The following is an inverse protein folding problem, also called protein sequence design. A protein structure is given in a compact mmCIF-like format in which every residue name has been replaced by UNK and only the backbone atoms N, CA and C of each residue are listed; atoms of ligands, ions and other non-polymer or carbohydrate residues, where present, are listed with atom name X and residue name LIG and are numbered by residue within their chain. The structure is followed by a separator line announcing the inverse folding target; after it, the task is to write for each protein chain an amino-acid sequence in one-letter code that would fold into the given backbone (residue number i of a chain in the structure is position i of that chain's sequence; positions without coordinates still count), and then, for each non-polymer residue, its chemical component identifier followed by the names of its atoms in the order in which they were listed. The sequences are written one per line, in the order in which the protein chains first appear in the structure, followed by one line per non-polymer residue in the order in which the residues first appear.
data_IF_378256416471
#
_entry.id   IF_378256416471
#
_cell.length_a   1.000
_cell.length_b   1.000
_cell.length_c   1.000
_cell.angle_alpha   90.00
_cell.angle_beta   90.00
_cell.angle_gamma   90.00
#
_symmetry.space_group_name_H-M   'P 1'
#
loop_
_entity.id
_entity.type
_entity.pdbx_description
1 polymer ?
#
# COMPACT_ATOMS: atom_id res chain seq x y z
N UNK A 1 -14.81 16.17 -9.45
CA UNK A 1 -15.43 15.15 -9.24
C UNK A 1 -15.77 13.80 -10.07
N UNK A 2 -14.70 13.17 -10.38
CA UNK A 2 -15.80 11.84 -11.35
C UNK A 2 -17.04 10.93 -10.68
N UNK A 3 -17.42 10.36 -11.88
CA UNK A 3 -18.45 9.18 -10.27
C UNK A 3 -17.15 8.23 -9.87
N UNK A 4 -16.71 7.77 -10.43
CA UNK A 4 -15.56 6.62 -10.61
C UNK A 4 -14.24 7.66 -8.67
N UNK A 5 -14.37 8.89 -8.71
CA UNK A 5 -13.23 9.05 -7.82
C UNK A 5 -14.26 8.86 -6.30
N UNK A 6 -15.58 9.09 -6.74
CA UNK A 6 -16.52 9.18 -5.42
C UNK A 6 -16.72 7.99 -5.06
N UNK A 7 -16.96 6.58 -6.23
CA UNK A 7 -17.38 5.50 -5.51
C UNK A 7 -16.00 4.95 -4.82
N UNK A 8 -14.54 5.32 -5.43
CA UNK A 8 -13.36 4.64 -4.56
C UNK A 8 -13.79 5.26 -3.46
N UNK A 9 -13.83 6.73 -2.66
CA UNK A 9 -13.87 7.23 -1.57
C UNK A 9 -14.95 6.97 -0.63
N UNK A 10 -15.84 6.21 -1.48
CA UNK A 10 -17.32 5.87 -0.48
C UNK A 10 -17.06 4.39 0.03
N UNK A 11 -15.74 3.52 -1.26
CA UNK A 11 -15.89 2.26 -0.78
C UNK A 11 -14.86 2.34 0.65
N UNK A 12 -13.97 3.28 0.71
CA UNK A 12 -13.04 3.45 1.96
C UNK A 12 -13.67 3.85 3.09
N UNK A 13 -14.83 4.99 3.32
CA UNK A 13 -15.51 5.06 3.86
C UNK A 13 -16.42 4.10 4.39
N UNK A 14 -17.17 2.72 3.74
CA UNK A 14 -17.40 1.81 3.85
C UNK A 14 -17.08 0.87 4.70
N UNK A 15 -15.53 1.21 4.70
CA UNK A 15 -14.64 -0.24 5.95
C UNK A 15 -14.95 0.30 7.30
N UNK A 16 -15.60 1.77 7.73
CA UNK A 16 -16.13 1.82 9.24
C UNK A 16 -16.82 0.68 10.08
N UNK A 17 -16.38 0.59 10.98
CA UNK A 17 -16.60 -0.61 11.91
C UNK A 17 -16.23 -1.97 11.22
N UNK A 18 -15.87 -2.11 9.86
CA UNK A 18 -15.23 -4.01 9.19
C UNK A 18 -14.28 -4.23 10.07
N UNK A 19 -13.95 -5.45 10.15
CA UNK A 19 -13.04 -6.06 10.58
C UNK A 19 -11.72 -6.53 10.10
N UNK A 20 -10.66 -6.20 10.47
CA UNK A 20 -9.32 -6.61 9.33
C UNK A 20 -8.80 -7.60 9.99
N UNK A 21 -8.88 -8.69 9.57
CA UNK A 21 -8.21 -9.92 9.70
C UNK A 21 -6.90 -10.68 8.78
N UNK A 22 -6.90 -10.05 8.02
CA UNK A 22 -5.57 -10.37 7.44
C UNK A 22 -4.83 -9.34 6.52
N UNK A 23 -3.30 -9.11 6.28
CA UNK A 23 -2.88 -8.29 5.30
C UNK A 23 -2.47 -8.77 4.58
N UNK A 24 -2.56 -8.95 3.11
CA UNK A 24 -0.93 -9.68 2.06
C UNK A 24 -0.42 -8.34 1.19
N UNK A 25 0.26 -8.54 0.63
CA UNK A 25 1.26 -7.16 0.12
C UNK A 25 2.08 -8.13 -1.01
N UNK A 26 2.01 -7.34 -2.13
CA UNK A 26 3.01 -6.92 -3.19
C UNK A 26 4.23 -5.75 -3.18
N UNK A 27 4.71 -6.21 -2.03
CA UNK A 27 6.04 -5.36 -1.68
C UNK A 27 7.09 -5.20 -3.05
N UNK A 28 7.38 -3.94 -3.07
CA UNK A 28 8.62 -3.80 -4.05
C UNK A 28 9.91 -3.26 -3.46
N UNK A 29 11.08 -3.35 -3.64
CA UNK A 29 12.41 -2.90 -3.30
C UNK A 29 12.28 -1.80 -3.85
N UNK A 30 13.73 -0.49 -2.50
CA UNK A 30 13.67 0.34 -2.28
C UNK A 30 14.65 0.85 -3.43
N UNK A 31 14.93 0.57 -4.35
CA UNK A 31 16.36 0.17 -5.52
C UNK A 31 16.31 -0.75 -6.58
N UNK A 32 16.66 -0.38 -7.25
CA UNK A 32 16.53 -1.34 -8.64
C UNK A 32 18.37 -2.29 -8.70
N UNK A 33 18.73 -3.33 -7.79
CA UNK A 33 19.70 -4.23 -8.01
C UNK A 33 20.15 -4.98 -9.28
N UNK A 34 21.05 -4.87 -9.49
CA UNK A 34 21.47 -6.51 -10.21
C UNK A 34 21.67 -7.82 -9.75
N UNK A 35 21.07 -7.85 -8.77
CA UNK A 35 21.66 -9.38 -7.95
C UNK A 35 20.13 -8.77 -6.71
N UNK A 36 19.48 -10.04 -6.23
CA UNK A 36 18.67 -9.99 -5.54
C UNK A 36 19.53 -9.94 -4.23
N UNK A 37 20.08 -10.51 -3.80
CA UNK A 37 21.14 -10.28 -2.80
C UNK A 37 21.12 -8.56 -2.54
N UNK A 38 21.09 -8.01 -3.10
CA UNK A 38 21.48 -6.63 -3.25
C UNK A 38 20.28 -5.63 -3.10
N UNK A 39 19.04 -6.02 -3.29
CA UNK A 39 17.65 -5.38 -2.85
C UNK A 39 17.73 -4.81 -1.52
N UNK A 40 17.07 -3.56 -1.67
CA UNK A 40 17.21 -2.65 0.01
C UNK A 40 15.68 -2.95 -0.20
N UNK A 41 15.04 -3.48 0.76
CA UNK A 41 13.62 -3.89 1.16
C UNK A 41 12.98 -3.11 2.01
N UNK A 42 13.95 -2.64 3.07
CA UNK A 42 13.80 -1.58 3.86
C UNK A 42 14.93 -0.63 3.94
N UNK A 43 14.71 0.28 4.78
CA UNK A 43 15.91 1.35 5.01
C UNK A 43 15.12 2.46 5.88
N UNK A 44 16.35 2.66 7.44
CA UNK A 44 15.93 3.17 8.57
C UNK A 44 15.38 5.18 8.36
N UNK A 45 15.36 5.70 6.88
CA UNK A 45 15.17 6.87 6.25
C UNK A 45 13.98 7.16 5.79
N UNK A 46 13.53 5.88 5.36
CA UNK A 46 12.02 5.86 4.86
C UNK A 46 11.17 5.19 5.77
N UNK A 47 10.39 6.32 6.57
CA UNK A 47 9.52 5.67 7.34
C UNK A 47 7.99 4.98 7.03
N UNK A 48 7.73 3.88 5.85
CA UNK A 48 7.24 3.73 5.43
C UNK A 48 7.45 2.09 4.26
N UNK A 49 6.56 1.39 4.08
CA UNK A 49 6.62 0.36 3.56
C UNK A 49 6.30 0.91 1.93
N UNK A 50 6.71 0.44 1.27
CA UNK A 50 6.42 0.48 -0.29
C UNK A 50 6.01 -0.49 -0.78
N UNK A 51 4.85 -0.32 -1.46
CA UNK A 51 3.94 -1.87 -1.92
C UNK A 51 3.40 -1.11 -3.85
N UNK A 52 3.56 -2.16 -4.84
CA UNK A 52 2.37 -2.34 -5.61
C UNK A 52 0.97 -2.52 -5.15
N UNK A 53 1.00 -3.19 -3.91
CA UNK A 53 -0.76 -3.66 -4.30
C UNK A 53 -0.76 -4.06 -2.42
N UNK A 54 -2.00 -3.40 -1.59
CA UNK A 54 -1.91 -4.27 -0.44
C UNK A 54 -3.15 -4.82 -0.81
N UNK A 55 -3.45 -6.28 0.03
CA UNK A 55 -4.55 -7.04 0.12
C UNK A 55 -5.17 -6.29 1.94
N UNK A 56 -6.70 -6.60 1.94
CA UNK A 56 -7.20 -6.91 3.11
C UNK A 56 -7.91 -7.62 3.31
N UNK A 57 -8.01 -8.67 4.07
CA UNK A 57 -9.01 -9.72 3.98
C UNK A 57 -9.54 -8.60 5.49
N UNK A 58 -11.39 -8.65 5.29
CA UNK A 58 -12.34 -7.92 5.66
C UNK A 58 -13.46 -8.56 5.79
N UNK A 59 -14.05 -9.17 6.68
CA UNK A 59 -15.62 -9.13 6.71
C UNK A 59 -15.52 -10.39 5.87
N UNK A 60 -14.94 -11.31 6.11
CA UNK A 60 -14.71 -12.41 5.17
C UNK A 60 -14.82 -12.00 3.59
N UNK A 61 -14.45 -10.94 3.13
CA UNK A 61 -13.91 -10.46 1.60
C UNK A 61 -12.77 -10.13 1.74
N UNK A 62 -12.03 -10.21 0.37
CA UNK A 62 -10.85 -10.01 0.37
C UNK A 62 -11.32 -8.34 -0.76
N UNK A 63 -9.87 -7.09 -0.69
CA UNK A 63 -10.02 -6.10 -0.75
C UNK A 63 -9.04 -5.79 -1.34
N UNK A 64 -8.15 -5.55 -2.36
CA UNK A 64 -7.19 -5.17 -3.11
C UNK A 64 -7.07 -3.71 -3.13
N UNK A 65 -6.07 -2.92 -2.38
CA UNK A 65 -5.85 -1.27 -2.32
C UNK A 65 -4.71 -1.06 -3.38
N UNK A 66 -4.76 0.06 -4.59
CA UNK A 66 -3.78 0.25 -5.55
C UNK A 66 -3.66 1.51 -5.70
N UNK A 67 -2.58 2.10 -6.39
CA UNK A 67 -3.14 3.77 -6.94
C UNK A 67 -4.17 2.79 -8.65
N UNK A 68 -4.22 4.24 -9.00
CA UNK A 68 -4.65 4.56 -10.46
C UNK A 68 -4.59 5.78 -10.85
N UNK A 69 -3.88 5.77 -12.26
CA UNK A 69 -2.95 6.86 -12.80
C UNK A 69 -4.47 7.95 -13.36
N UNK A 70 -4.18 9.51 -12.97
CA UNK A 70 -5.39 10.10 -13.83
C UNK A 70 -4.40 11.27 -14.30
N UNK A 71 -4.06 11.10 -15.55
CA UNK A 71 -3.14 11.73 -16.29
C UNK A 71 -1.87 11.57 -15.98
N UNK A 72 -1.12 13.09 -15.25
CA UNK A 72 0.35 12.77 -14.25
C UNK A 72 0.04 12.73 -12.77
N UNK A 73 -0.89 12.24 -12.45
CA UNK A 73 -0.97 12.09 -10.95
C UNK A 73 -1.30 10.63 -10.56
N UNK A 74 -1.25 10.28 -9.41
CA UNK A 74 -1.99 8.80 -8.86
C UNK A 74 -2.55 8.61 -7.81
N UNK A 75 -3.70 8.33 -7.56
CA UNK A 75 -4.67 8.43 -6.70
C UNK A 75 -4.60 6.83 -5.82
N UNK A 76 -5.22 6.44 -4.32
CA UNK A 76 -5.44 5.82 -4.13
C UNK A 76 -6.73 4.80 -4.57
N UNK A 77 -7.34 3.46 -4.93
CA UNK A 77 -8.16 2.99 -5.46
C UNK A 77 -8.60 1.63 -4.10
N UNK A 78 -9.51 0.99 -4.34
CA UNK A 78 -9.79 -0.37 -3.50
C UNK A 78 -11.10 -0.46 -4.35
N UNK A 79 -10.52 -2.01 -4.40
CA UNK A 79 -11.84 -2.34 -4.94
C UNK A 79 -12.03 -4.22 -4.42
N UNK A 80 -13.05 -5.06 -4.03
CA UNK A 80 -13.33 -6.37 -3.77
C UNK A 80 -12.76 -7.11 -4.96
N UNK A 81 -12.04 -8.34 -4.66
CA UNK A 81 -11.54 -9.14 -5.45
C UNK A 81 -12.40 -10.74 -4.82
N UNK A 82 -12.37 -11.84 -5.74
CA UNK A 82 -13.27 -12.56 -5.80
C UNK A 82 -12.54 -13.57 -4.58
N UNK A 83 -11.39 -14.20 -4.71
CA UNK A 83 -10.88 -14.99 -3.89
C UNK A 83 -9.59 -14.22 -3.22
N UNK A 84 -8.83 -14.93 -1.94
CA UNK A 84 -7.88 -14.53 -1.60
C UNK A 84 -6.54 -14.77 -2.65
N UNK A 85 -5.84 -13.43 -2.51
CA UNK A 85 -4.63 -13.28 -3.67
C UNK A 85 -3.69 -14.53 -3.44
N UNK A 86 -3.74 -15.56 -4.85
CA UNK A 86 -3.02 -16.39 -4.70
C UNK A 86 -1.58 -15.62 -4.61
N UNK A 87 -1.12 -16.47 -3.42
CA UNK A 87 0.88 -15.59 -3.66
C UNK A 87 1.38 -16.97 -4.37
N UNK A 88 1.23 -17.75 -5.16
CA UNK A 88 1.45 -18.69 -6.07
C UNK A 88 2.94 -18.47 -6.92
N UNK A 89 3.72 -18.94 -6.73
CA UNK A 89 4.63 -19.47 -8.24
C UNK A 89 4.31 -18.91 -9.32
N UNK A 90 2.95 -18.35 -9.84
CA UNK A 90 2.63 -17.59 -11.06
C UNK A 90 3.25 -16.01 -11.04
N UNK A 91 3.48 -15.33 -10.05
CA UNK A 91 4.48 -13.99 -9.65
C UNK A 91 5.55 -14.75 -9.89
N UNK A 92 6.12 -15.65 -8.98
CA UNK A 92 7.46 -16.00 -8.85
C UNK A 92 8.33 -16.56 -10.37
N UNK A 93 7.32 -17.10 -10.85
CA UNK A 93 7.57 -17.25 -12.24
C UNK A 93 7.82 -16.29 -13.39
N UNK A 94 6.97 -15.38 -13.37
CA UNK A 94 7.17 -14.27 -14.60
C UNK A 94 7.50 -13.27 -14.06
N UNK A 95 8.47 -13.26 -12.63
CA UNK A 95 9.42 -12.03 -12.30
C UNK A 95 10.81 -12.52 -12.24
N UNK A 96 11.19 -13.47 -12.81
CA UNK A 96 12.16 -13.86 -12.34
C UNK A 96 12.91 -13.36 -10.61
N UNK A 97 14.08 -14.20 -11.05
CA UNK A 97 14.84 -14.14 -9.08
C UNK A 97 15.19 -12.78 -9.15
N UNK A 98 15.21 -11.38 -10.16
CA UNK A 98 16.08 -10.20 -9.84
C UNK A 98 14.63 -9.60 -9.84
N UNK A 99 13.69 -9.77 -10.07
CA UNK A 99 12.31 -9.43 -9.21
C UNK A 99 12.75 -7.82 -8.24
N UNK A 100 12.47 -6.54 -8.17
CA UNK A 100 11.98 -5.73 -7.46
C UNK A 100 10.63 -5.82 -6.62
N UNK A 101 9.67 -6.81 -6.77
CA UNK A 101 9.15 -7.30 -6.62
C UNK A 101 8.69 -8.80 -5.04
N UNK A 102 7.57 -8.61 -4.59
CA UNK A 102 7.65 -9.35 -3.49
C UNK A 102 6.75 -9.93 -3.30
N UNK A 103 6.07 -10.89 -2.90
CA UNK A 103 4.65 -11.42 -2.50
C UNK A 103 5.07 -11.70 -0.54
N UNK A 104 4.47 -10.95 0.11
CA UNK A 104 4.45 -11.55 1.36
C UNK A 104 3.16 -11.14 2.28
N UNK A 105 2.67 -11.95 3.43
CA UNK A 105 1.76 -11.31 4.14
C UNK A 105 2.41 -10.20 5.72
N UNK A 106 1.83 -9.23 5.67
CA UNK A 106 2.22 -8.34 6.39
C UNK A 106 1.74 -7.89 7.81
N UNK A 107 2.62 -8.88 8.46
CA UNK A 107 1.97 -9.22 9.97
C UNK A 107 1.98 -7.65 10.92
N UNK A 108 3.06 -6.87 10.37
CA UNK A 108 3.42 -6.18 10.91
C UNK A 108 2.27 -5.01 11.20
N UNK A 109 1.65 -5.09 10.05
CA UNK A 109 -0.13 -4.24 10.26
C UNK A 109 -1.05 -4.65 11.25
N UNK A 110 -1.63 -3.54 11.92
CA UNK A 110 -2.39 -3.44 12.22
C UNK A 110 -3.70 -4.30 11.92
N UNK A 111 -4.10 -5.56 12.67
CA UNK A 111 -5.52 -6.05 12.14
C UNK A 111 -6.66 -6.05 13.71
N UNK A 112 -8.16 -5.93 13.23
CA UNK A 112 -9.23 -6.21 14.34
C UNK A 112 -10.28 -4.47 13.37
N UNK A 113 -10.95 -4.22 14.56
CA UNK A 113 -12.10 -3.46 13.85
C UNK A 113 -11.52 -2.06 13.66
N UNK A 114 -12.04 -1.30 12.87
CA UNK A 114 -11.59 -0.23 12.24
C UNK A 114 -12.31 0.79 12.70
N UNK A 115 -12.29 1.99 13.55
CA UNK A 115 -12.88 2.76 14.54
C UNK A 115 -13.46 4.09 14.03
N UNK A 116 -12.01 4.25 12.69
CA UNK A 116 -12.32 5.33 12.30
C UNK A 116 -11.85 5.53 10.59
N UNK A 117 -12.29 6.14 10.09
CA UNK A 117 -11.68 5.92 8.59
C UNK A 117 -11.88 7.47 8.32
N UNK A 118 -10.76 8.33 7.34
CA UNK A 118 -10.33 9.57 7.17
C UNK A 118 -9.88 9.17 5.59
N UNK A 119 -10.45 10.03 4.54
CA UNK A 119 -10.39 9.89 3.30
C UNK A 119 -9.81 11.11 2.54
N UNK A 120 -8.35 12.08 2.21
CA UNK A 120 -8.08 12.96 2.13
C UNK A 120 -8.01 13.16 0.59
N UNK A 121 -8.91 13.61 -0.21
CA UNK A 121 -8.58 14.18 -1.78
C UNK A 121 -7.96 15.51 -1.94
N UNK A 122 -6.92 15.57 -2.96
CA UNK A 122 -6.46 16.60 -3.41
C UNK A 122 -8.07 17.52 -4.01
N UNK A 123 -6.86 18.56 -4.76
CA UNK A 123 -7.44 19.79 -5.48
C UNK A 123 -8.01 19.25 -7.14
N UNK A 124 -7.62 17.55 -7.78
CA UNK A 124 -8.13 17.02 -8.78
C UNK A 124 -8.83 16.31 -8.28
N UNK A 125 -9.52 15.76 -6.99
CA UNK A 125 -10.18 14.79 -6.33
C UNK A 125 -9.27 13.23 -6.30
N UNK A 126 -8.27 13.36 -6.58
CA UNK A 126 -7.79 12.01 -6.40
C UNK A 126 -7.34 11.64 -5.43
N UNK A 127 -7.71 10.31 -4.71
CA UNK A 127 -7.55 9.81 -2.95
C UNK A 127 -6.46 10.12 -2.53
N UNK A 128 -5.88 11.29 -2.12
CA UNK A 128 -4.09 11.50 -1.60
C UNK A 128 -3.83 11.11 -0.53
N UNK A 129 -4.75 10.64 0.05
CA UNK A 129 -4.91 9.76 1.82
C UNK A 129 -5.64 8.97 1.92
N UNK A 130 -5.32 7.74 2.57
CA UNK A 130 -6.29 7.06 3.51
C UNK A 130 -6.13 6.99 4.98
N UNK A 131 -6.48 7.34 5.83
CA UNK A 131 -6.14 6.91 7.26
C UNK A 131 -6.94 5.96 7.87
N UNK A 132 -6.46 4.98 8.48
CA UNK A 132 -7.33 3.97 9.08
C UNK A 132 -7.14 3.84 10.40
N UNK A 133 -7.94 3.71 11.83
CA UNK A 133 -7.41 3.73 13.02
C UNK A 133 -8.08 1.88 13.17
N UNK A 134 -7.14 1.63 13.20
CA UNK A 134 -7.29 -0.05 13.65
C UNK A 134 -6.91 -0.03 15.52
N UNK A 135 -7.95 -0.90 16.68
CA UNK A 135 -7.41 -0.76 17.69
C UNK A 135 -6.57 0.59 18.09
N UNK A 136 -5.52 0.68 18.28
CA UNK A 136 -4.77 2.02 19.23
C UNK A 136 -3.65 2.64 18.12
N UNK A 137 -3.78 1.65 17.06
CA UNK A 137 -2.96 2.23 15.70
C UNK A 137 -3.95 2.67 14.78
N UNK A 138 -2.63 3.80 14.30
CA UNK A 138 -3.39 4.58 12.94
C UNK A 138 -2.27 4.18 12.11
N UNK A 139 -2.93 3.65 10.62
CA UNK A 139 -2.45 3.33 9.69
C UNK A 139 -3.06 3.92 8.71
N UNK A 140 -1.92 4.59 7.55
CA UNK A 140 -1.97 6.13 6.87
C UNK A 140 -1.28 4.99 5.64
N UNK A 141 -2.26 5.17 4.47
CA UNK A 141 -2.04 4.69 3.21
C UNK A 141 -1.88 6.56 2.52
N UNK A 142 -1.00 6.60 1.06
CA UNK A 142 -0.68 7.15 0.38
C UNK A 142 -0.11 6.94 -1.17
N UNK A 143 -0.57 6.90 -2.17
CA UNK A 143 -0.15 6.96 -3.42
C UNK A 143 1.62 7.30 -3.18
N UNK A 144 2.56 7.19 -3.61
CA UNK A 144 4.02 7.18 -3.77
C UNK A 144 4.72 6.51 -3.73
N UNK A 145 6.06 6.64 -4.33
CA UNK A 145 7.45 5.59 -4.11
C UNK A 145 8.81 6.75 -4.00
N UNK A 146 9.35 6.07 -3.58
CA UNK A 146 10.62 5.82 -2.99
C UNK A 146 11.92 5.85 -4.11
N UNK A 147 12.31 6.77 -4.81
CA UNK A 147 13.62 6.87 -5.05
C UNK A 147 14.86 6.80 -4.66
N UNK A 148 15.63 5.99 -4.97
CA UNK A 148 17.10 5.85 -4.76
C UNK A 148 17.90 7.22 -5.29
N UNK A 149 18.93 7.92 -4.91
CA UNK A 149 19.81 8.82 -5.01
C UNK A 149 20.81 8.58 -5.69
N UNK A 150 21.79 9.04 -6.23
CA UNK A 150 23.04 9.08 -6.80
C UNK A 150 24.23 8.51 -5.67
N UNK A 151 23.70 9.11 -4.35
CA UNK A 151 24.48 9.26 -3.16
C UNK A 151 23.92 8.10 -2.32
N UNK A 152 23.05 6.98 -2.62
CA UNK A 152 22.15 6.10 -1.69
C UNK A 152 21.48 6.60 -0.50
N UNK A 153 20.98 8.09 -0.98
CA UNK A 153 20.10 8.42 0.11
C UNK A 153 18.74 8.56 -0.30
N UNK A 154 17.42 7.81 0.10
CA UNK A 154 16.09 7.70 -0.21
C UNK A 154 15.31 9.23 -0.54
N UNK A 155 14.50 9.72 -1.53
CA UNK A 155 13.47 10.70 -1.24
C UNK A 155 11.94 9.82 -1.83
N UNK A 156 10.96 10.37 -0.75
CA UNK A 156 9.95 10.04 -0.76
C UNK A 156 9.21 10.94 -2.20
N UNK A 157 8.60 10.48 -3.10
CA UNK A 157 7.63 11.17 -3.71
C UNK A 157 5.97 10.51 -3.75
N UNK A 158 5.16 11.88 -3.38
CA UNK A 158 3.57 11.50 -3.29
C UNK A 158 3.27 11.29 -4.54
N UNK A 159 1.76 11.20 -4.26
CA UNK A 159 1.12 10.89 -6.07
C UNK A 159 1.62 10.29 -6.70
N UNK A 160 2.51 9.04 -6.94
CA UNK A 160 2.83 8.30 -7.96
C UNK A 160 2.74 6.91 -7.49
N UNK A 161 3.21 6.00 -8.50
CA UNK A 161 2.86 4.47 -8.52
C UNK A 161 2.40 3.73 -7.84
N UNK A 162 3.42 3.95 -6.60
CA UNK A 162 3.88 2.65 -5.00
C UNK A 162 1.97 3.18 -4.52
N UNK A 163 1.74 2.32 -3.63
CA UNK A 163 1.21 2.28 -2.14
C UNK A 163 2.27 2.32 -1.23
N UNK A 164 2.55 3.68 -0.32
CA UNK A 164 2.93 3.84 0.83
C UNK A 164 2.23 3.65 1.77
N UNK A 165 2.83 2.48 3.00
CA UNK A 165 1.83 1.83 4.32
C UNK A 165 3.24 2.78 5.26
N UNK A 166 2.29 3.92 6.26
CA UNK A 166 2.52 3.21 7.71
C UNK A 166 1.98 3.33 8.36
N UNK A 167 2.79 2.90 10.09
CA UNK A 167 1.73 2.30 11.45
C UNK A 167 2.32 3.95 12.11
N UNK A 168 1.31 4.52 13.18
CA UNK A 168 1.39 5.75 13.97
C UNK A 168 2.78 6.64 13.70
N UNK A 169 2.71 6.81 12.30
CA UNK A 169 3.84 7.55 11.95
C UNK A 169 5.37 7.50 11.65
N UNK A 170 5.38 5.79 11.65
CA UNK A 170 6.81 5.27 11.53
C UNK A 170 6.33 4.27 10.78
N UNK A 171 7.86 3.56 10.23
CA UNK A 171 8.25 2.27 9.60
C UNK A 171 7.38 0.95 10.13
N UNK A 172 6.65 0.56 9.31
CA UNK A 172 5.68 -0.92 10.14
C UNK A 172 6.90 -1.74 10.53
N UNK A 173 8.29 -1.69 10.11
CA UNK A 173 9.14 -3.06 10.52
C UNK A 173 9.89 -3.05 11.72
N UNK A 174 10.03 -1.66 11.97
CA UNK A 174 11.01 -1.38 13.10
C UNK A 174 10.33 -1.46 14.80
N UNK A 175 9.40 -1.95 14.64
CA UNK A 175 8.59 -2.25 15.50
C UNK A 175 9.17 -3.77 17.24
#
# INVERSE_FOLDING_TARGET
MTEWTHFQRVNFEQLLNSNVEEWQAIEMALNEASTPEALIWHHKSVPMLQLLSLFAHVDNQWLRISTYQDDDEFGLSIEPIPRAPQGSDQWADHVGNTSIFRWRVARELPTGKISQVAVKQNDRNNIAMVELKIQCHLIRLAPGEVYENQDQSFDVRFMDESVLVQVDGRSPIEQ
#
